data_IF_365424788277
#
_entry.id   IF_365424788277
#
_cell.length_a   1.000
_cell.length_b   1.000
_cell.length_c   1.000
_cell.angle_alpha   90.00
_cell.angle_beta   90.00
_cell.angle_gamma   90.00
#
_symmetry.space_group_name_H-M   'P 1'
#
loop_
_entity.id
_entity.type
_entity.pdbx_description
1 polymer ?
#
# COMPACT_ATOMS: atom_id res chain seq x y z
N UNK A 1 10.50 -2.64 21.25
CA UNK A 1 9.15 -2.12 21.47
C UNK A 1 8.66 -3.45 19.83
N UNK A 2 7.46 -4.34 20.27
CA UNK A 2 7.37 -5.33 19.71
C UNK A 2 6.02 -4.40 18.56
N UNK A 3 5.73 -4.32 17.28
CA UNK A 3 4.88 -3.75 16.44
C UNK A 3 4.46 -4.83 15.78
N UNK A 4 3.06 -4.45 15.44
CA UNK A 4 1.95 -5.19 15.26
C UNK A 4 2.07 -4.93 13.50
N UNK A 5 2.69 -5.33 12.29
CA UNK A 5 3.13 -5.36 11.43
C UNK A 5 1.97 -5.31 10.13
N UNK A 6 1.33 -6.14 10.95
CA UNK A 6 -0.31 -6.46 9.76
C UNK A 6 -0.75 -4.96 10.09
N UNK A 7 -1.27 -4.26 10.82
CA UNK A 7 -1.78 -2.84 11.07
C UNK A 7 -0.79 -1.70 10.10
N UNK A 8 0.85 -2.15 10.52
CA UNK A 8 1.17 -1.30 9.57
C UNK A 8 1.13 -1.32 8.04
N UNK A 9 1.27 -2.81 7.65
CA UNK A 9 1.02 -3.11 6.27
C UNK A 9 -0.35 -2.42 5.60
N UNK A 10 -1.55 -2.31 6.81
CA UNK A 10 -3.08 -1.78 6.22
C UNK A 10 -2.76 -0.69 6.27
N UNK A 11 -2.28 0.26 7.13
CA UNK A 11 -1.91 2.22 6.96
C UNK A 11 -1.02 2.17 5.64
N UNK A 12 -0.16 1.16 5.27
CA UNK A 12 0.87 1.88 4.19
C UNK A 12 0.25 1.42 2.78
N UNK A 13 -0.24 -0.03 2.78
CA UNK A 13 -1.28 -0.28 1.77
C UNK A 13 -2.64 0.74 1.61
N UNK A 14 -3.21 1.61 2.31
CA UNK A 14 -3.90 2.74 2.85
C UNK A 14 -2.96 3.82 2.33
N UNK A 15 -2.46 4.57 2.47
CA UNK A 15 -1.26 5.37 2.06
C UNK A 15 -1.09 5.51 0.67
N UNK A 16 -0.95 4.09 0.02
CA UNK A 16 -0.21 4.08 -1.17
C UNK A 16 -1.28 4.45 -2.27
N UNK A 17 -2.90 4.43 -1.83
CA UNK A 17 -3.72 4.24 -2.53
C UNK A 17 -3.92 6.09 -2.82
N UNK A 18 -3.50 7.12 -1.40
CA UNK A 18 -3.44 8.50 -1.34
C UNK A 18 -2.35 9.10 -2.70
N UNK A 19 -1.64 7.99 -3.27
CA UNK A 19 -0.62 8.27 -4.11
C UNK A 19 -0.61 7.80 -5.18
N UNK A 20 -1.98 7.29 -5.52
CA UNK A 20 -2.67 6.73 -6.91
C UNK A 20 -2.41 7.55 -8.26
N UNK A 21 -1.76 6.79 -8.89
CA UNK A 21 -1.58 8.31 -10.38
C UNK A 21 -1.39 6.87 -11.44
N UNK A 22 -1.20 7.28 -12.98
CA UNK A 22 -1.10 6.23 -14.30
C UNK A 22 -1.81 5.00 -14.00
N UNK A 23 -3.21 4.68 -13.63
CA UNK A 23 -3.84 3.99 -14.10
C UNK A 23 -3.19 2.36 -12.69
N UNK A 24 -2.96 3.25 -11.82
CA UNK A 24 -2.56 1.64 -11.13
C UNK A 24 -1.19 1.82 -9.92
N UNK A 25 -0.58 2.89 -9.77
CA UNK A 25 0.76 3.26 -9.61
C UNK A 25 0.84 3.79 -8.53
N UNK A 26 1.84 3.73 -7.71
CA UNK A 26 2.03 4.37 -6.33
C UNK A 26 3.11 4.86 -6.35
N UNK A 27 3.94 6.22 -5.54
CA UNK A 27 4.57 6.27 -4.74
C UNK A 27 5.36 5.51 -3.78
N UNK A 28 6.23 4.63 -3.95
CA UNK A 28 6.66 3.55 -3.39
C UNK A 28 7.67 4.29 -2.12
N UNK A 29 7.42 5.35 -1.53
CA UNK A 29 8.05 5.86 -0.55
C UNK A 29 8.18 5.55 1.26
N UNK A 30 7.09 4.46 1.05
CA UNK A 30 7.08 3.84 2.86
C UNK A 30 8.53 3.40 3.02
N UNK A 31 8.71 2.12 4.58
CA UNK A 31 9.43 1.75 4.92
C UNK A 31 9.43 0.22 3.93
N UNK A 32 10.94 -0.25 3.96
CA UNK A 32 11.15 -1.15 2.63
C UNK A 32 10.54 -2.63 3.50
N UNK A 33 10.53 -2.83 4.70
CA UNK A 33 9.86 -4.33 5.00
C UNK A 33 8.74 -4.48 4.98
N UNK A 34 7.73 -3.03 5.41
CA UNK A 34 6.36 -2.97 4.98
C UNK A 34 6.23 -3.04 3.17
N UNK A 35 6.77 -2.50 2.50
CA UNK A 35 7.02 -2.69 0.91
C UNK A 35 6.89 -4.17 0.44
N UNK A 36 7.38 -4.87 0.95
CA UNK A 36 8.43 -6.22 1.20
C UNK A 36 6.97 -7.44 1.07
N UNK A 37 6.46 -6.75 2.53
CA UNK A 37 5.07 -7.50 2.91
C UNK A 37 4.33 -7.63 2.16
N UNK A 38 4.04 -6.73 1.68
CA UNK A 38 2.78 -5.54 0.69
C UNK A 38 2.45 -6.56 -0.63
N UNK A 39 4.22 -7.17 -1.15
CA UNK A 39 4.29 -7.76 -1.98
C UNK A 39 4.24 -9.40 -1.90
N UNK A 40 5.00 -9.72 -0.88
CA UNK A 40 4.50 -11.36 -0.32
C UNK A 40 3.25 -11.45 -0.23
N UNK A 41 2.19 -10.53 0.20
CA UNK A 41 1.22 -10.88 -0.15
C UNK A 41 0.28 -10.48 -1.19
N UNK A 42 1.19 -10.10 -2.25
CA UNK A 42 0.44 -10.12 -3.79
C UNK A 42 -0.54 -9.23 -4.08
N UNK A 43 -0.59 -7.71 -3.29
CA UNK A 43 -1.22 -6.88 -3.15
C UNK A 43 -0.35 -5.77 -4.18
N UNK A 44 0.94 -6.06 -4.55
CA UNK A 44 1.66 -4.89 -5.04
C UNK A 44 3.01 -5.81 -5.67
N UNK A 45 3.15 -5.15 -6.79
CA UNK A 45 4.48 -5.57 -8.00
C UNK A 45 5.64 -5.33 -7.08
N UNK A 46 6.88 -6.27 -7.40
CA UNK A 46 8.18 -6.01 -6.25
C UNK A 46 8.43 -5.17 -6.56
N UNK A 47 8.64 -3.74 -5.12
CA UNK A 47 9.03 -2.63 -4.80
C UNK A 47 10.34 -2.39 -5.04
N UNK A 48 11.23 -3.89 -5.25
CA UNK A 48 12.76 -3.56 -5.72
C UNK A 48 13.28 -3.09 -6.93
N UNK A 49 14.00 -1.88 -6.78
CA UNK A 49 14.38 -1.86 -7.95
C UNK A 49 14.20 0.37 -7.99
N UNK A 50 15.55 1.18 -9.05
CA UNK A 50 15.11 2.41 -9.46
C UNK A 50 13.64 2.99 -9.42
N UNK A 51 13.16 2.51 -9.95
CA UNK A 51 11.56 2.99 -10.32
C UNK A 51 11.01 3.73 -8.80
N UNK A 52 10.86 4.63 -9.05
CA UNK A 52 9.92 5.86 -7.91
C UNK A 52 8.80 5.28 -7.15
N UNK A 53 8.11 4.40 -8.54
CA UNK A 53 6.78 4.11 -8.22
C UNK A 53 6.43 2.17 -8.27
N UNK A 54 5.25 2.29 -7.58
CA UNK A 54 4.98 0.69 -7.61
C UNK A 54 3.70 0.72 -8.39
N UNK A 55 3.33 -0.59 -9.01
CA UNK A 55 2.26 -0.96 -9.42
C UNK A 55 1.40 -1.92 -8.51
N UNK A 56 -0.09 -1.63 -8.23
CA UNK A 56 -1.05 -2.50 -7.78
C UNK A 56 -1.13 -3.84 -8.06
N UNK A 57 -1.81 -5.10 -7.68
CA UNK A 57 -2.68 -5.44 -7.98
C UNK A 57 -3.80 -5.65 -8.38
N UNK A 58 -4.91 -6.20 -9.14
CA UNK A 58 -6.75 -5.97 -9.24
C UNK A 58 -6.51 -6.18 -7.49
N UNK A 59 -5.94 -6.76 -6.85
CA UNK A 59 -6.86 -6.74 -5.28
C UNK A 59 -6.52 -6.31 -4.18
N UNK A 60 -4.87 -5.49 -5.02
CA UNK A 60 -4.48 -4.37 -3.93
C UNK A 60 -4.86 -3.48 -4.47
N UNK A 61 -5.32 -2.69 -5.42
CA UNK A 61 -6.01 -1.36 -5.38
C UNK A 61 -7.50 -1.50 -4.68
N UNK A 62 -8.14 -2.67 -4.58
CA UNK A 62 -9.50 -2.73 -4.59
C UNK A 62 -9.20 -2.97 -2.50
N UNK A 63 -8.04 -3.56 -2.73
CA UNK A 63 -7.94 -3.54 -0.67
C UNK A 63 -7.75 -2.19 -0.12
N UNK A 64 -6.52 -1.18 -0.84
CA UNK A 64 -6.20 -0.20 -0.39
C UNK A 64 -7.21 0.80 -0.42
N UNK A 65 -8.43 0.93 -1.45
CA UNK A 65 -9.26 1.70 -1.40
C UNK A 65 -9.98 1.56 0.20
N UNK A 66 -10.44 0.15 0.18
CA UNK A 66 -11.48 -0.49 1.27
C UNK A 66 -10.56 0.16 2.90
N UNK A 67 -9.21 0.07 2.89
CA UNK A 67 -8.48 0.35 3.80
C UNK A 67 -8.71 1.67 4.22
N UNK A 68 -8.36 2.56 2.73
CA UNK A 68 -8.29 4.23 2.78
C UNK A 68 -9.36 4.82 3.66
N UNK A 69 -10.70 4.17 3.14
CA UNK A 69 -11.78 4.08 3.53
C UNK A 69 -12.56 3.79 4.67
N UNK A 70 -12.11 2.58 5.58
CA UNK A 70 -12.15 2.26 6.99
C UNK A 70 -10.93 3.06 7.82
N UNK A 71 -9.66 3.47 7.08
CA UNK A 71 -9.07 4.08 8.22
C UNK A 71 -8.69 5.74 8.18
N UNK A 72 -9.00 6.11 7.37
CA UNK A 72 -8.56 7.55 7.14
C UNK A 72 -10.12 8.46 6.66
N UNK A 73 -11.63 7.94 6.16
CA UNK A 73 -12.71 8.20 5.95
C UNK A 73 -12.89 9.08 7.48
N UNK A 74 -13.76 10.27 6.89
CA UNK A 74 -14.67 10.87 8.05
C UNK A 74 -15.82 10.21 8.69
N UNK A 75 -15.96 9.91 9.73
CA UNK A 75 -17.77 8.98 10.17
C UNK A 75 -18.13 10.39 9.94
N UNK A 76 -19.65 10.37 9.13
CA UNK A 76 -20.38 11.36 8.33
C UNK A 76 -21.14 11.26 9.93
#
# INVERSE_FOLDING_TARGET
MEIDEEKIDEAVLALLYLTLHDGGRAWKSFDWDAMNRLHEKGLIENPVGKAKSVLFTEDGLKESERLFQKLFAKDS
#
